data_IF_002518405553
#
_entry.id   IF_002518405553
#
_cell.length_a   1.000
_cell.length_b   1.000
_cell.length_c   1.000
_cell.angle_alpha   90.00
_cell.angle_beta   90.00
_cell.angle_gamma   90.00
#
_symmetry.space_group_name_H-M   'P 1'
#
loop_
_entity.id
_entity.type
_entity.pdbx_description
1 polymer ?
#
# COMPACT_ATOMS: atom_id res chain seq x y z
N UNK A 1 9.20 10.36 1.87
CA UNK A 1 9.40 10.56 0.20
C UNK A 1 7.87 11.49 -0.20
N UNK A 2 7.85 11.89 -1.00
CA UNK A 2 5.68 12.69 -1.11
C UNK A 2 5.85 11.90 -2.00
N UNK A 3 4.05 11.99 -2.10
CA UNK A 3 2.96 11.64 -2.46
C UNK A 3 4.04 11.80 -4.78
N UNK A 4 4.36 12.69 -4.86
CA UNK A 4 4.72 12.58 -6.80
C UNK A 4 5.81 11.45 -6.71
N UNK A 5 7.05 11.06 -5.36
CA UNK A 5 7.60 9.87 -5.58
C UNK A 5 6.98 8.75 -5.93
N UNK A 6 5.96 8.93 -4.58
CA UNK A 6 5.25 7.18 -4.51
C UNK A 6 4.38 7.08 -6.06
N UNK A 7 3.91 8.14 -6.54
CA UNK A 7 3.49 7.74 -8.11
C UNK A 7 4.40 7.27 -8.86
N UNK A 8 5.34 8.13 -9.13
CA UNK A 8 6.31 7.43 -10.03
C UNK A 8 7.18 6.02 -9.48
N UNK A 9 7.26 5.57 -8.30
CA UNK A 9 7.67 4.85 -7.67
C UNK A 9 6.43 3.31 -8.26
N UNK A 10 5.36 3.70 -7.86
CA UNK A 10 4.32 2.55 -7.63
C UNK A 10 3.97 2.38 -9.26
N UNK A 11 3.44 3.71 -9.81
CA UNK A 11 2.45 3.87 -10.83
C UNK A 11 1.12 4.31 -10.38
N UNK A 12 0.73 4.48 -9.15
CA UNK A 12 -0.87 4.07 -8.68
C UNK A 12 -0.74 5.63 -8.53
N UNK A 13 -2.05 6.20 -8.77
CA UNK A 13 -2.79 7.56 -9.20
C UNK A 13 -2.85 8.04 -7.38
N UNK A 14 -2.63 9.28 -7.27
CA UNK A 14 -3.00 9.89 -6.11
C UNK A 14 -4.16 9.59 -4.82
N UNK A 15 -5.09 9.79 -6.16
CA UNK A 15 -6.67 9.43 -5.75
C UNK A 15 -6.98 8.11 -5.24
N UNK A 16 -6.14 7.52 -6.14
CA UNK A 16 -6.59 5.73 -5.54
C UNK A 16 -5.98 5.83 -4.53
N UNK A 17 -4.38 6.12 -4.42
CA UNK A 17 -3.88 6.30 -2.94
C UNK A 17 -4.44 6.83 -1.81
N UNK A 18 -4.99 7.89 -2.12
CA UNK A 18 -5.79 8.30 -1.20
C UNK A 18 -7.09 7.73 -0.50
N UNK A 19 -7.65 6.90 -1.36
CA UNK A 19 -8.50 6.09 -1.47
C UNK A 19 -8.33 4.95 -0.52
N UNK A 20 -7.27 4.49 -0.69
CA UNK A 20 -6.70 3.04 0.09
C UNK A 20 -6.32 3.40 1.21
N UNK A 21 -5.84 4.91 1.53
CA UNK A 21 -5.24 5.10 2.65
C UNK A 21 -6.58 5.58 3.93
N UNK A 22 -7.55 6.04 2.65
CA UNK A 22 -9.00 6.14 3.81
C UNK A 22 -9.92 5.54 4.15
N UNK A 23 -9.81 4.24 3.48
CA UNK A 23 -10.10 3.10 3.72
C UNK A 23 -9.49 2.10 4.78
N UNK A 24 -8.34 2.88 5.21
CA UNK A 24 -7.48 1.48 6.02
C UNK A 24 -6.97 0.31 5.25
N UNK A 25 -7.43 0.73 4.29
CA UNK A 25 -6.14 -0.28 3.59
C UNK A 25 -4.80 -0.40 3.24
N UNK A 26 -4.53 0.65 3.62
CA UNK A 26 -2.70 1.05 3.72
C UNK A 26 -2.81 1.30 4.76
N UNK A 27 -1.67 1.54 5.78
CA UNK A 27 -1.59 1.86 7.20
C UNK A 27 -0.45 2.36 6.78
N UNK A 28 -0.45 3.51 6.98
CA UNK A 28 1.03 4.61 7.10
C UNK A 28 1.62 4.93 8.39
N UNK A 29 2.19 3.85 9.07
CA UNK A 29 2.89 4.09 10.32
C UNK A 29 3.54 5.68 10.76
N UNK A 30 2.87 6.56 11.67
CA UNK A 30 3.36 7.56 12.26
C UNK A 30 2.47 8.88 11.99
N UNK A 31 1.39 8.26 11.57
CA UNK A 31 0.52 9.46 11.27
C UNK A 31 -0.67 9.81 12.03
N UNK A 32 -0.39 11.23 12.90
CA UNK A 32 -1.77 11.35 14.09
C UNK A 32 -2.66 11.72 12.88
N UNK A 33 -4.11 11.77 13.35
CA UNK A 33 -5.49 12.18 12.87
C UNK A 33 -5.37 13.63 13.10
N UNK A 34 -5.20 14.56 11.55
CA UNK A 34 -5.47 15.86 11.76
C UNK A 34 -5.07 16.83 10.38
N UNK A 35 -5.47 18.00 10.12
CA UNK A 35 -5.65 18.35 8.87
C UNK A 35 -4.21 19.10 8.72
N UNK A 36 -3.15 18.46 8.09
CA UNK A 36 -1.47 18.58 7.83
C UNK A 36 -0.88 17.46 7.77
N UNK A 37 -1.47 15.95 6.68
CA UNK A 37 -0.40 15.00 6.51
C UNK A 37 0.76 15.69 5.93
N UNK A 38 2.05 15.42 6.70
CA UNK A 38 3.16 15.61 6.23
C UNK A 38 3.26 14.28 5.26
N UNK A 39 3.77 14.35 3.91
CA UNK A 39 3.17 13.53 2.88
C UNK A 39 4.42 12.44 2.93
N UNK A 40 4.80 12.30 4.02
CA UNK A 40 6.18 11.58 4.30
C UNK A 40 5.71 10.16 4.00
N UNK A 41 6.14 9.42 2.94
CA UNK A 41 6.07 8.08 2.62
C UNK A 41 7.58 7.61 3.31
N UNK A 42 7.20 6.58 3.99
CA UNK A 42 8.51 6.01 4.37
C UNK A 42 8.85 4.74 3.04
N UNK A 43 10.00 3.98 2.89
CA UNK A 43 10.35 2.80 2.05
C UNK A 43 9.34 1.62 2.46
N UNK A 44 8.93 1.36 3.86
CA UNK A 44 8.32 0.09 3.86
C UNK A 44 6.86 0.53 3.76
N UNK A 45 6.28 1.61 3.73
CA UNK A 45 5.04 2.19 3.20
C UNK A 45 4.97 1.82 1.15
N UNK A 46 5.64 2.29 0.47
CA UNK A 46 6.06 2.06 -0.64
C UNK A 46 6.23 0.54 -1.30
N UNK A 47 7.05 -0.05 -0.65
CA UNK A 47 6.93 -1.55 -0.67
C UNK A 47 5.49 -2.68 -0.53
N UNK A 48 4.39 -1.51 0.67
CA UNK A 48 2.98 -2.10 1.06
C UNK A 48 2.16 -1.88 -0.21
N UNK A 49 2.54 -0.73 -0.58
CA UNK A 49 1.56 -0.41 -1.39
C UNK A 49 1.78 -1.13 -2.94
N UNK A 50 2.83 -0.91 -3.53
CA UNK A 50 3.24 -1.94 -4.51
C UNK A 50 2.84 -3.35 -4.32
N UNK A 51 3.31 -3.52 -3.06
CA UNK A 51 2.59 -5.37 -2.71
C UNK A 51 0.87 -5.55 -3.13
N UNK A 52 0.32 -4.21 -2.30
CA UNK A 52 -1.47 -4.12 -2.28
C UNK A 52 -1.45 -4.09 -3.72
N UNK A 53 -0.81 -2.83 -4.64
CA UNK A 53 -1.14 -2.81 -6.19
C UNK A 53 -1.27 -4.21 -6.75
N UNK A 54 0.09 -5.09 -6.66
CA UNK A 54 -0.15 -6.48 -7.54
C UNK A 54 -0.93 -7.72 -6.83
N UNK A 55 -1.23 -7.71 -5.99
CA UNK A 55 -2.27 -8.73 -5.27
C UNK A 55 -3.41 -8.79 -5.39
N UNK A 56 -3.79 -7.00 -5.68
CA UNK A 56 -5.15 -6.65 -6.38
C UNK A 56 -5.15 -6.76 -7.41
N UNK A 57 -4.08 -6.84 -8.55
CA UNK A 57 -4.15 -6.89 -10.27
C UNK A 57 -4.17 -8.89 -10.11
N UNK A 58 -4.09 -9.57 -9.20
CA UNK A 58 -4.00 -11.12 -9.42
C UNK A 58 -5.27 -11.27 -8.82
N UNK A 59 -5.90 -10.58 -8.52
CA UNK A 59 -7.51 -10.87 -8.11
C UNK A 59 -7.68 -11.16 -6.83
N UNK A 60 -6.99 -10.61 -5.87
CA UNK A 60 -6.73 -11.15 -4.06
C UNK A 60 -7.97 -9.92 -3.81
N UNK A 61 -8.97 -9.68 -2.97
CA UNK A 61 -9.62 -8.57 -2.36
C UNK A 61 -8.60 -7.63 -1.48
N UNK A 62 -9.50 -6.61 -2.02
CA UNK A 62 -8.86 -5.63 -1.35
C UNK A 62 -8.34 -5.50 0.59
N UNK A 63 -9.59 -5.89 1.18
CA UNK A 63 -10.03 -6.12 2.25
C UNK A 63 -8.96 -7.68 3.05
N UNK A 64 -8.74 -9.06 2.29
CA UNK A 64 -7.85 -9.75 2.36
C UNK A 64 -6.10 -9.57 2.01
N UNK A 65 -6.01 -9.04 1.27
CA UNK A 65 -5.39 -8.27 0.87
C UNK A 65 -4.38 -6.99 2.33
N UNK A 66 -5.05 -6.18 2.56
CA UNK A 66 -4.66 -4.91 3.46
C UNK A 66 -4.76 -6.00 4.72
N UNK A 67 -5.49 -7.57 5.33
CA UNK A 67 -5.06 -8.42 6.12
C UNK A 67 -4.11 -9.08 6.36
N UNK A 68 -3.51 -9.51 4.76
CA UNK A 68 -2.03 -10.01 4.59
C UNK A 68 -1.47 -9.51 4.59
N UNK A 69 -0.90 -7.76 4.56
CA UNK A 69 0.16 -7.24 4.44
C UNK A 69 0.20 -6.99 5.88
N UNK A 70 -1.16 -6.68 6.62
CA UNK A 70 -0.51 -6.40 8.33
C UNK A 70 0.00 -7.66 9.27
N UNK A 71 -0.74 -9.05 8.87
CA UNK A 71 -0.49 -10.46 9.29
C UNK A 71 0.71 -11.24 8.87
N UNK A 72 0.64 -11.17 7.85
CA UNK A 72 1.23 -12.38 6.88
C UNK A 72 2.17 -11.83 6.00
N UNK A 73 2.83 -10.63 5.64
CA UNK A 73 3.40 -10.02 4.68
C UNK A 73 4.20 -10.85 3.81
N UNK A 74 5.20 -11.53 4.93
CA UNK A 74 6.10 -12.82 3.98
C UNK A 74 5.11 -13.92 3.02
N UNK A 75 4.22 -14.84 3.70
CA UNK A 75 3.52 -15.47 2.89
C UNK A 75 2.41 -14.55 1.58
N UNK A 76 2.49 -13.65 2.03
CA UNK A 76 1.64 -12.96 0.62
C UNK A 76 2.84 -12.30 -0.96
N UNK A 77 4.15 -12.02 -0.14
CA UNK A 77 5.02 -11.94 -0.83
C UNK A 77 5.38 -13.29 -1.70
N UNK A 78 5.63 -14.17 -0.83
CA UNK A 78 5.63 -16.28 -1.48
C UNK A 78 4.73 -16.07 -2.82
N UNK A 79 3.62 -15.86 -2.43
CA UNK A 79 2.22 -16.44 -3.55
C UNK A 79 2.26 -15.32 -4.45
N UNK A 80 2.91 -14.11 -4.12
CA UNK A 80 2.81 -12.81 -5.48
C UNK A 80 3.57 -13.79 -6.50
N UNK A 81 4.72 -14.02 -5.99
CA UNK A 81 6.64 -14.63 -6.44
C UNK A 81 5.91 -15.95 -6.73
N UNK A 82 5.17 -16.60 -7.02
CA UNK A 82 4.55 -17.97 -7.42
C UNK A 82 3.91 -17.83 -8.34
N UNK A 83 3.22 -16.44 -8.95
CA UNK A 83 2.36 -16.36 -9.98
C UNK A 83 3.17 -15.81 -11.23
N UNK A 84 4.36 -15.37 -10.72
CA UNK A 84 5.28 -14.90 -11.80
C UNK A 84 6.01 -16.19 -12.31
#
# INVERSE_FOLDING_TARGET
>A
MTYKDVQRLTGVKRTALQAWIEKGFIDLKGKAKGTGYSNDFTMTDIENIMLFKRATQVGLSRELTARLIKKERKKLLMFINSID
#
